data_IF_119108357503
#
_entry.id   IF_119108357503
#
_cell.length_a   1.000
_cell.length_b   1.000
_cell.length_c   1.000
_cell.angle_alpha   90.00
_cell.angle_beta   90.00
_cell.angle_gamma   90.00
#
_symmetry.space_group_name_H-M   'P 1'
#
loop_
_entity.id
_entity.type
_entity.pdbx_description
1 polymer ?
#
# COMPACT_ATOMS: atom_id res chain seq x y z
N UNK A 1 41.46 12.20 -17.20
CA UNK A 1 40.47 11.10 -17.18
C UNK A 1 39.60 11.36 -16.18
N UNK A 2 38.93 12.14 -16.69
CA UNK A 2 37.78 12.34 -15.75
C UNK A 2 36.47 11.30 -15.90
N UNK A 3 36.03 10.71 -15.39
CA UNK A 3 35.32 9.48 -15.07
C UNK A 3 33.76 10.42 -14.67
N UNK A 4 32.59 10.64 -15.73
CA UNK A 4 31.56 11.24 -16.44
C UNK A 4 30.93 9.95 -15.78
N UNK A 5 30.05 10.83 -14.32
CA UNK A 5 29.11 9.96 -13.91
C UNK A 5 28.05 10.35 -14.41
N UNK A 6 27.65 9.14 -14.71
CA UNK A 6 26.59 8.38 -15.32
C UNK A 6 25.12 8.62 -14.88
N UNK A 7 24.95 10.59 -14.66
CA UNK A 7 23.57 10.56 -14.05
C UNK A 7 22.46 9.57 -14.85
N UNK A 8 21.83 8.78 -14.43
CA UNK A 8 20.49 7.83 -14.94
C UNK A 8 19.48 9.05 -14.78
N UNK A 9 18.96 9.87 -15.30
CA UNK A 9 18.03 10.61 -15.52
C UNK A 9 16.69 9.64 -15.22
N UNK A 10 16.16 8.71 -13.93
CA UNK A 10 14.77 8.29 -13.75
C UNK A 10 13.59 8.96 -13.98
N UNK A 11 13.38 9.60 -15.41
CA UNK A 11 12.30 10.12 -15.40
C UNK A 11 11.48 8.89 -15.68
N UNK A 12 10.82 7.99 -14.32
CA UNK A 12 9.69 6.62 -14.81
C UNK A 12 8.25 7.83 -14.78
N UNK A 13 7.51 7.46 -16.36
CA UNK A 13 5.91 7.86 -15.73
C UNK A 13 5.30 6.73 -15.48
N UNK A 14 5.41 7.07 -13.74
CA UNK A 14 4.22 6.40 -13.12
C UNK A 14 2.85 7.09 -12.27
N UNK A 15 2.56 6.26 -12.28
CA UNK A 15 1.39 7.23 -11.15
C UNK A 15 0.89 6.72 -10.15
N UNK A 16 1.03 7.92 -9.46
CA UNK A 16 1.19 7.58 -7.55
C UNK A 16 -0.28 8.16 -7.06
N UNK A 17 -1.22 7.91 -6.11
CA UNK A 17 -1.91 8.32 -5.06
C UNK A 17 -1.85 9.73 -5.17
N UNK A 18 -3.22 10.85 -5.83
CA UNK A 18 -3.16 12.16 -5.66
C UNK A 18 -3.68 12.56 -4.26
N UNK A 19 -2.97 11.93 -3.72
CA UNK A 19 -2.99 12.34 -1.66
C UNK A 19 -1.87 13.11 -1.57
N UNK A 20 -2.77 14.46 -0.32
CA UNK A 20 -1.32 14.82 0.38
C UNK A 20 -0.64 14.47 1.61
N UNK A 21 0.57 14.49 1.54
CA UNK A 21 1.18 13.84 2.81
C UNK A 21 0.08 13.64 3.98
N UNK A 22 0.20 12.80 4.66
CA UNK A 22 -0.74 12.25 5.43
C UNK A 22 -2.01 12.40 5.56
N UNK A 23 -2.50 12.80 3.83
CA UNK A 23 -3.91 12.33 3.85
C UNK A 23 -4.10 10.42 3.44
N UNK A 24 -5.75 10.50 4.08
CA UNK A 24 -5.95 9.20 3.93
C UNK A 24 -7.33 9.29 3.22
N UNK A 25 -7.23 8.61 2.35
CA UNK A 25 -8.67 8.00 1.31
C UNK A 25 -9.37 7.03 2.05
N UNK A 26 -9.99 6.87 2.50
CA UNK A 26 -10.97 6.23 2.87
C UNK A 26 -12.35 5.70 2.13
N UNK A 27 -12.54 4.56 1.95
CA UNK A 27 -13.85 3.61 1.46
C UNK A 27 -14.82 2.79 2.53
N UNK A 28 -15.56 2.23 2.39
CA UNK A 28 -16.49 1.61 3.32
C UNK A 28 -16.68 0.74 2.53
N UNK A 29 -17.29 -0.91 3.16
CA UNK A 29 -18.19 -1.50 2.44
C UNK A 29 -18.75 -2.68 3.25
N UNK A 30 -19.85 -2.79 3.60
CA UNK A 30 -20.46 -3.61 4.30
C UNK A 30 -21.06 -4.86 3.60
N UNK A 31 -20.91 -6.19 3.74
CA UNK A 31 -21.43 -7.84 3.63
C UNK A 31 -21.80 -8.42 4.83
N UNK A 32 -22.73 -8.42 4.51
CA UNK A 32 -23.23 -9.88 5.99
C UNK A 32 -22.73 -9.58 7.46
N UNK A 33 -23.02 -8.46 7.54
CA UNK A 33 -22.93 -7.30 8.69
C UNK A 33 -21.48 -7.27 9.12
N UNK A 34 -20.39 -7.93 8.28
CA UNK A 34 -19.08 -7.35 8.48
C UNK A 34 -19.28 -6.14 7.34
N UNK A 35 -18.37 -5.00 8.09
CA UNK A 35 -18.07 -3.55 7.65
C UNK A 35 -16.31 -3.71 7.12
N UNK A 36 -16.16 -3.52 6.27
CA UNK A 36 -14.69 -3.60 5.79
C UNK A 36 -14.41 -1.88 5.22
N UNK A 37 -13.30 -1.29 6.63
CA UNK A 37 -12.91 0.24 5.93
C UNK A 37 -11.48 -0.34 5.38
N UNK A 38 -11.60 0.27 3.79
CA UNK A 38 -10.41 0.63 3.27
C UNK A 38 -9.80 1.84 3.59
N UNK A 39 -8.27 1.93 3.67
CA UNK A 39 -8.01 3.46 3.83
C UNK A 39 -6.53 2.97 3.16
N UNK A 40 -6.57 4.29 2.31
CA UNK A 40 -4.79 3.79 1.05
C UNK A 40 -4.20 5.42 1.68
N UNK A 41 -3.16 5.44 1.46
CA UNK A 41 -1.97 6.41 1.52
C UNK A 41 -0.89 6.60 0.45
N UNK A 42 -0.71 7.54 -0.03
CA UNK A 42 0.08 7.73 -0.72
C UNK A 42 1.78 7.36 0.48
N UNK A 43 2.70 6.56 0.20
CA UNK A 43 3.90 6.52 0.97
C UNK A 43 4.64 5.71 -0.09
N UNK A 44 5.75 6.58 -0.41
CA UNK A 44 6.55 6.77 -0.77
C UNK A 44 8.01 6.13 -0.01
N UNK A 45 8.54 4.46 -0.56
CA UNK A 45 9.08 3.78 0.43
C UNK A 45 8.12 2.87 1.24
N UNK A 46 9.46 2.28 1.96
CA UNK A 46 9.50 1.03 3.00
C UNK A 46 8.77 1.54 3.97
N UNK A 47 9.70 2.40 4.43
CA UNK A 47 9.69 3.49 5.70
C UNK A 47 7.92 3.95 6.12
N UNK A 48 7.96 4.74 4.98
CA UNK A 48 6.63 5.51 4.73
C UNK A 48 5.06 4.40 4.70
N UNK A 49 5.62 3.22 4.16
CA UNK A 49 4.51 2.27 4.08
C UNK A 49 4.52 1.49 5.35
N UNK A 50 5.29 1.37 5.90
CA UNK A 50 5.54 0.89 7.43
C UNK A 50 4.40 1.55 8.51
N UNK A 51 4.57 3.31 8.63
CA UNK A 51 4.60 4.23 9.09
C UNK A 51 3.21 4.29 9.27
N UNK A 52 2.33 4.07 7.56
CA UNK A 52 1.00 4.26 7.61
C UNK A 52 0.28 2.70 8.29
N UNK A 53 1.04 1.76 7.84
CA UNK A 53 0.26 0.45 8.48
C UNK A 53 0.33 0.43 10.34
N UNK A 54 1.50 1.09 10.55
CA UNK A 54 1.51 1.04 12.19
C UNK A 54 0.48 2.57 12.56
N UNK A 55 -0.26 3.46 11.75
CA UNK A 55 -1.00 4.46 11.92
C UNK A 55 -2.27 3.76 12.54
N UNK A 56 -2.83 3.36 11.23
CA UNK A 56 -4.34 2.48 10.38
C UNK A 56 -4.09 1.61 11.51
N UNK A 57 -3.07 0.59 12.09
CA UNK A 57 -3.25 -0.40 13.57
C UNK A 57 -3.52 0.05 14.74
N UNK A 58 -2.72 1.39 14.94
CA UNK A 58 -3.22 1.91 16.21
C UNK A 58 -4.61 2.38 16.22
N UNK A 59 -5.03 3.34 15.05
CA UNK A 59 -6.47 3.81 14.48
C UNK A 59 -7.74 2.69 15.07
N UNK A 60 -7.33 1.58 14.13
CA UNK A 60 -8.28 0.54 14.59
C UNK A 60 -7.75 -0.55 15.39
N UNK A 61 -7.21 -0.51 16.62
CA UNK A 61 -6.75 -1.56 18.01
C UNK A 61 -7.28 -2.75 17.52
N UNK A 62 -9.02 -2.19 17.79
CA UNK A 62 -10.42 -2.96 18.42
C UNK A 62 -10.70 -4.15 17.44
N UNK A 63 -10.01 -3.81 16.24
CA UNK A 63 -10.78 -4.40 14.54
C UNK A 63 -10.26 -6.34 14.70
N UNK A 64 -10.79 -6.73 14.41
CA UNK A 64 -10.60 -8.24 14.40
C UNK A 64 -9.04 -8.52 13.14
N UNK A 65 -9.15 -7.93 11.78
CA UNK A 65 -7.97 -7.79 11.10
C UNK A 65 -8.05 -6.79 10.58
N UNK A 66 -6.57 -6.05 10.42
CA UNK A 66 -6.03 -5.40 9.41
C UNK A 66 -4.70 -5.65 8.31
N UNK A 67 -5.96 -6.31 7.45
CA UNK A 67 -5.09 -6.74 6.41
C UNK A 67 -4.27 -5.72 5.41
N UNK A 68 -3.37 -6.25 4.76
CA UNK A 68 -2.56 -5.34 3.62
C UNK A 68 -2.04 -5.54 2.59
N UNK A 69 -2.16 -4.77 1.81
CA UNK A 69 -0.65 -4.80 0.54
C UNK A 69 -0.61 -3.37 0.18
N UNK A 70 0.85 -3.30 -0.15
CA UNK A 70 1.71 -2.32 -0.44
C UNK A 70 2.66 -2.39 -1.94
N UNK A 71 2.78 -1.71 -2.74
CA UNK A 71 3.61 -0.96 -3.56
C UNK A 71 4.38 0.50 -3.28
N UNK A 72 5.62 -0.46 -2.33
CA UNK A 72 5.98 1.41 -1.92
C UNK A 72 7.25 1.82 -3.11
N UNK A 73 7.50 0.89 -3.90
CA UNK A 73 8.41 1.28 -5.32
C UNK A 73 8.01 2.04 -6.34
N UNK A 74 8.33 1.78 -7.41
CA UNK A 74 7.85 2.56 -8.73
C UNK A 74 6.66 1.69 -8.87
N UNK A 75 5.58 2.28 -9.71
CA UNK A 75 3.92 1.63 -10.18
C UNK A 75 4.59 0.14 -11.10
N UNK A 76 5.44 -0.28 -12.34
CA UNK A 76 5.78 -1.14 -12.46
C UNK A 76 6.70 -2.02 -12.07
N UNK A 77 7.17 -1.82 -10.64
CA UNK A 77 8.32 -2.52 -10.13
C UNK A 77 7.62 -3.43 -8.86
N UNK A 78 8.30 -4.41 -8.70
CA UNK A 78 8.04 -4.98 -7.60
C UNK A 78 9.23 -5.40 -6.50
N UNK A 79 10.04 -4.69 -6.87
CA UNK A 79 11.04 -4.98 -5.47
C UNK A 79 10.51 -4.55 -3.97
N UNK A 80 9.41 -3.29 -3.60
CA UNK A 80 9.81 -3.30 -2.98
C UNK A 80 7.73 -3.50 -2.46
N UNK A 81 7.32 -4.56 -2.67
CA UNK A 81 5.99 -5.25 -2.23
C UNK A 81 6.10 -5.71 -1.14
N UNK A 82 4.63 -5.29 -0.14
CA UNK A 82 4.36 -6.18 0.58
C UNK A 82 3.15 -6.64 1.15
N UNK A 83 2.57 -7.68 1.42
CA UNK A 83 1.23 -7.83 1.95
C UNK A 83 0.95 -8.88 3.27
N UNK A 84 -0.29 -8.82 3.99
CA UNK A 84 -0.56 -9.56 4.50
C UNK A 84 -2.06 -9.79 5.35
N UNK A 85 -2.50 -10.97 5.38
CA UNK A 85 -3.74 -11.68 5.62
C UNK A 85 -4.02 -11.28 7.43
N UNK A 86 -3.21 -10.85 7.96
CA UNK A 86 -3.45 -10.60 9.65
C UNK A 86 -4.21 -11.62 10.31
N UNK A 87 -4.22 -12.75 10.07
CA UNK A 87 -5.24 -13.54 10.56
C UNK A 87 -6.58 -14.38 10.00
N UNK A 88 -6.82 -13.45 8.86
CA UNK A 88 -7.64 -14.31 8.12
C UNK A 88 -6.96 -15.69 7.60
N UNK A 89 -7.83 -16.30 6.69
CA UNK A 89 -7.35 -17.53 6.06
C UNK A 89 -5.69 -17.55 4.78
N UNK A 90 -4.91 -17.98 4.87
CA UNK A 90 -3.83 -17.99 3.95
C UNK A 90 -4.04 -17.82 2.77
N UNK A 91 -3.53 -16.47 2.60
CA UNK A 91 -3.78 -16.07 0.95
C UNK A 91 -5.50 -15.30 0.46
N UNK A 92 -6.24 -15.38 1.50
CA UNK A 92 -7.14 -14.97 0.85
C UNK A 92 -7.67 -13.10 1.23
N UNK A 93 -6.84 -12.25 1.63
CA UNK A 93 -6.64 -10.83 1.57
C UNK A 93 -5.11 -10.29 1.41
N UNK A 94 -4.26 -10.37 1.56
CA UNK A 94 -3.24 -9.40 1.33
C UNK A 94 -2.60 -9.92 0.02
N UNK A 95 -2.76 -11.11 -0.73
CA UNK A 95 -2.64 -11.67 -2.03
C UNK A 95 -3.44 -11.23 -2.53
N UNK A 96 -4.58 -11.57 -2.77
CA UNK A 96 -5.49 -10.42 -3.45
C UNK A 96 -5.02 -9.25 -3.63
N UNK A 97 -5.14 -8.03 -2.86
CA UNK A 97 -4.93 -7.43 -2.60
C UNK A 97 -3.64 -6.48 -4.06
N UNK A 98 -2.55 -7.45 -3.24
CA UNK A 98 -1.11 -6.87 -3.39
C UNK A 98 -1.48 -7.14 -5.15
N UNK A 99 -1.49 -7.90 -5.76
CA UNK A 99 -2.16 -8.21 -7.02
C UNK A 99 -2.56 -6.94 -7.48
N UNK A 100 -4.03 -6.75 -7.01
CA UNK A 100 -4.89 -5.32 -7.51
C UNK A 100 -3.57 -4.32 -8.21
N UNK A 101 -2.69 -3.85 -6.80
CA UNK A 101 -1.68 -3.14 -6.73
C UNK A 101 -0.59 -3.29 -7.76
N UNK A 102 -0.42 -4.38 -7.76
CA UNK A 102 0.93 -4.72 -8.70
C UNK A 102 0.75 -4.61 -10.32
N UNK A 103 -0.42 -4.47 -10.55
CA UNK A 103 -0.99 -4.62 -12.01
C UNK A 103 -2.01 -3.39 -12.36
N UNK A 104 -2.06 -2.60 -11.25
CA UNK A 104 -2.53 -1.43 -11.33
C UNK A 104 -1.69 -0.47 -12.23
N UNK A 105 -0.21 -0.64 -12.06
CA UNK A 105 0.63 0.49 -12.48
C UNK A 105 1.06 1.84 -11.42
N UNK A 106 0.29 1.42 -10.12
CA UNK A 106 0.28 2.45 -9.04
C UNK A 106 1.54 2.28 -8.51
N UNK A 107 2.44 3.49 -7.95
CA UNK A 107 3.25 2.90 -7.26
C UNK A 107 3.31 3.83 -5.74
N UNK A 108 3.90 3.75 -5.14
CA UNK A 108 3.90 4.51 -3.99
C UNK A 108 2.67 4.70 -3.13
N UNK A 109 2.11 3.13 -3.04
CA UNK A 109 0.83 3.13 -2.28
C UNK A 109 0.49 2.13 -1.22
N UNK A 110 0.13 2.04 -0.51
CA UNK A 110 -0.11 1.38 0.91
C UNK A 110 -1.73 1.33 1.07
N UNK A 111 -2.43 0.32 0.98
CA UNK A 111 -3.78 -0.14 1.18
C UNK A 111 -3.77 -1.22 2.09
N UNK A 112 -4.79 -0.30 3.49
CA UNK A 112 -5.37 -1.48 4.85
C UNK A 112 -6.63 -1.43 4.48
N UNK A 113 -6.89 -2.83 4.36
CA UNK A 113 -8.44 -2.95 5.05
C UNK A 113 -8.73 -3.45 6.79
N UNK A 114 -9.48 -3.16 7.36
CA UNK A 114 -9.90 -2.93 8.54
C UNK A 114 -11.64 -3.75 8.30
N UNK A 115 -11.53 -4.83 8.78
CA UNK A 115 -12.39 -5.79 9.42
C UNK A 115 -13.01 -5.63 10.88
#
# INVERSE_FOLDING_TARGET
MSHGEIKMSDTTDYKVPALNAGEIFRNELVIKKSRFITSVGHTAGSEASEAFLAKIRQEFSDARHNCYAFNAGKGNETAFVGCSDDGEPKGTAGRPMLNVLVHSGIGEITVVVTR
#
